data_IF_239507438397
#
_entry.id   IF_239507438397
#
_cell.length_a   1.000
_cell.length_b   1.000
_cell.length_c   1.000
_cell.angle_alpha   90.00
_cell.angle_beta   90.00
_cell.angle_gamma   90.00
#
_symmetry.space_group_name_H-M   'P 1'
#
loop_
_entity.id
_entity.type
_entity.pdbx_description
1 polymer ?
#
# COMPACT_ATOMS: atom_id res chain seq x y z
N UNK A 1 22.82 21.75 11.57
CA UNK A 1 23.18 20.21 11.89
C UNK A 1 24.05 19.84 10.34
N UNK A 2 25.12 19.69 10.01
CA UNK A 2 25.79 19.14 8.21
C UNK A 2 25.34 18.02 8.46
N UNK A 3 24.46 17.36 7.49
CA UNK A 3 24.47 16.60 7.03
C UNK A 3 25.21 15.69 6.47
N UNK A 4 26.13 13.99 6.94
CA UNK A 4 27.29 13.90 6.63
C UNK A 4 26.98 12.87 5.64
N UNK A 5 27.54 12.77 4.55
CA UNK A 5 27.05 11.40 2.92
C UNK A 5 28.40 10.10 4.05
N UNK A 6 28.02 9.30 4.37
CA UNK A 6 28.75 8.33 4.84
C UNK A 6 29.44 7.38 3.95
N UNK A 7 28.58 6.84 3.34
CA UNK A 7 28.27 5.59 2.71
C UNK A 7 28.95 5.63 1.13
N UNK A 8 29.62 4.98 0.61
CA UNK A 8 30.03 4.48 -1.32
C UNK A 8 30.09 3.11 -1.12
N UNK A 9 30.05 3.16 -2.27
CA UNK A 9 31.12 1.59 -3.03
C UNK A 9 29.96 0.81 -2.11
N UNK A 10 30.52 -0.83 -2.25
CA UNK A 10 29.97 -2.15 -1.50
C UNK A 10 28.74 -1.68 -0.30
N UNK A 11 29.28 -0.80 0.36
CA UNK A 11 28.63 -0.97 1.13
C UNK A 11 27.67 0.06 1.35
N UNK A 12 27.35 0.83 0.52
CA UNK A 12 25.76 1.59 -0.39
C UNK A 12 24.86 0.90 -0.82
N UNK A 13 25.71 -0.42 -1.83
CA UNK A 13 24.91 -0.92 -2.45
C UNK A 13 24.38 -2.15 -1.83
N UNK A 14 24.75 -2.29 -0.72
CA UNK A 14 24.02 -3.52 0.49
C UNK A 14 23.14 -2.74 1.24
N UNK A 15 23.30 -1.20 1.43
CA UNK A 15 22.12 -0.61 2.09
C UNK A 15 20.96 -0.51 1.21
N UNK A 16 21.20 -0.47 0.51
CA UNK A 16 20.21 -0.25 -1.15
C UNK A 16 18.98 -1.39 -1.18
N UNK A 17 19.71 -2.29 -1.63
CA UNK A 17 19.52 -3.73 -1.62
C UNK A 17 18.41 -4.25 -0.04
N UNK A 18 19.12 -4.18 1.09
CA UNK A 18 18.77 -4.80 2.33
C UNK A 18 17.19 -3.56 2.79
N UNK A 19 17.34 -2.46 2.29
CA UNK A 19 15.81 -1.40 2.55
C UNK A 19 14.84 -2.42 1.48
N UNK A 20 14.76 -2.59 0.13
CA UNK A 20 14.26 -3.14 -0.40
C UNK A 20 13.74 -4.55 0.28
N UNK A 21 14.55 -5.74 0.62
CA UNK A 21 14.68 -7.23 1.03
C UNK A 21 13.74 -7.02 2.26
N UNK A 22 14.34 -6.18 3.57
CA UNK A 22 13.26 -5.83 4.15
C UNK A 22 12.04 -5.82 4.60
N UNK A 23 11.60 -5.01 3.37
CA UNK A 23 10.05 -4.34 2.62
C UNK A 23 9.29 -5.64 2.88
N UNK A 24 10.02 -6.62 1.47
CA UNK A 24 9.72 -7.89 0.91
C UNK A 24 9.83 -8.90 2.33
N UNK A 25 10.65 -8.90 3.31
CA UNK A 25 10.31 -10.08 4.54
C UNK A 25 9.38 -9.67 5.32
N UNK A 26 9.52 -8.41 5.84
CA UNK A 26 8.04 -8.15 6.29
C UNK A 26 6.66 -8.54 5.84
N UNK A 27 6.15 -8.27 4.85
CA UNK A 27 5.21 -8.48 3.46
C UNK A 27 4.70 -9.82 3.97
N UNK A 28 5.86 -10.63 3.38
CA UNK A 28 5.89 -12.14 3.33
C UNK A 28 5.66 -12.76 5.06
N UNK A 29 6.24 -12.28 5.80
CA UNK A 29 5.77 -12.52 7.13
C UNK A 29 4.47 -12.37 7.97
N UNK A 30 3.74 -11.31 7.26
CA UNK A 30 2.74 -10.49 7.46
C UNK A 30 1.35 -11.49 6.71
N UNK A 31 1.73 -11.55 5.92
CA UNK A 31 1.17 -12.68 5.21
C UNK A 31 0.93 -14.02 5.21
N UNK A 32 1.95 -14.56 5.43
CA UNK A 32 1.78 -16.03 5.80
C UNK A 32 1.14 -16.08 7.04
N UNK A 33 1.13 -14.84 8.03
CA UNK A 33 1.27 -15.20 9.34
C UNK A 33 -0.74 -15.15 9.55
N UNK A 34 -1.22 -14.18 9.04
CA UNK A 34 -2.17 -13.95 8.45
C UNK A 34 -3.47 -15.15 8.11
N UNK A 35 -2.43 -15.42 6.91
CA UNK A 35 -2.88 -16.89 6.07
C UNK A 35 -2.76 -17.85 6.83
N UNK A 36 -2.22 -18.22 7.56
CA UNK A 36 -1.92 -19.77 8.65
C UNK A 36 -3.12 -19.46 9.76
N UNK A 37 -3.32 -18.06 9.84
CA UNK A 37 -4.63 -18.01 10.90
C UNK A 37 -6.26 -17.52 10.97
N UNK A 38 -5.84 -18.02 9.47
CA UNK A 38 -7.52 -18.25 8.78
C UNK A 38 -8.18 -16.17 8.84
N UNK A 39 -6.96 -15.44 8.76
CA UNK A 39 -7.66 -14.03 9.05
C UNK A 39 -7.57 -13.26 7.49
N UNK A 40 -9.24 -12.72 7.91
CA UNK A 40 -9.20 -11.98 5.89
C UNK A 40 -8.35 -10.78 6.09
N UNK A 41 -7.86 -10.25 5.02
CA UNK A 41 -7.34 -8.80 4.66
C UNK A 41 -6.69 -8.56 3.22
N UNK A 42 -6.50 -7.61 3.09
CA UNK A 42 -5.91 -7.32 1.74
C UNK A 42 -4.56 -6.96 1.84
N UNK A 43 -3.68 -6.74 1.14
CA UNK A 43 -2.45 -5.92 1.06
C UNK A 43 -2.74 -4.54 -0.03
N UNK A 44 -2.76 -3.67 0.43
CA UNK A 44 -2.87 -2.62 -0.69
C UNK A 44 -1.78 -1.17 -0.46
N UNK A 45 -1.67 -0.09 -0.81
CA UNK A 45 -0.76 1.22 -0.41
C UNK A 45 0.30 0.93 -1.70
N UNK A 46 1.64 0.87 -1.94
CA UNK A 46 1.93 0.93 -2.89
C UNK A 46 2.85 -0.50 -3.26
N UNK A 47 2.84 -1.17 -2.34
CA UNK A 47 3.38 -3.21 -2.72
C UNK A 47 2.21 -3.35 -3.81
N UNK A 48 0.62 -3.24 -3.61
CA UNK A 48 -0.47 -3.36 -4.26
C UNK A 48 -0.18 -3.22 -5.84
N UNK A 49 0.12 -1.55 -5.78
CA UNK A 49 0.50 -0.83 -7.23
C UNK A 49 1.63 -1.59 -7.75
N UNK A 50 2.65 -2.01 -7.36
CA UNK A 50 3.93 -2.54 -8.04
C UNK A 50 3.07 -3.75 -8.29
N UNK A 51 2.23 -4.62 -8.03
CA UNK A 51 1.90 -6.12 -8.46
C UNK A 51 0.63 -5.89 -9.62
N UNK A 52 0.39 -4.45 -10.21
CA UNK A 52 -0.67 -4.21 -11.66
C UNK A 52 0.36 -4.10 -12.43
N UNK A 53 1.16 -3.02 -11.98
CA UNK A 53 2.09 -2.07 -12.86
C UNK A 53 3.18 -3.33 -13.46
N UNK A 54 3.76 -3.58 -12.69
CA UNK A 54 4.49 -4.64 -12.96
C UNK A 54 4.14 -5.88 -13.98
N UNK A 55 3.18 -6.27 -14.08
CA UNK A 55 2.77 -7.10 -15.09
C UNK A 55 2.55 -6.30 -16.55
N UNK A 56 2.44 -5.22 -16.49
CA UNK A 56 2.41 -4.18 -18.03
C UNK A 56 4.13 -4.17 -18.18
N UNK A 57 4.60 -3.47 -17.54
CA UNK A 57 6.14 -2.89 -17.31
C UNK A 57 6.96 -2.77 -16.58
N UNK A 58 7.98 -3.24 -15.99
CA UNK A 58 8.49 -3.54 -14.31
C UNK A 58 9.10 -2.31 -14.56
N UNK A 59 9.81 -1.70 -15.86
CA UNK A 59 10.92 -0.58 -15.63
C UNK A 59 10.30 0.66 -14.43
N UNK A 60 9.01 1.00 -14.44
CA UNK A 60 8.17 1.97 -13.79
C UNK A 60 7.84 1.46 -12.41
N UNK A 61 8.16 0.35 -11.65
CA UNK A 61 7.53 -0.04 -10.62
C UNK A 61 8.77 0.70 -9.74
N UNK A 62 7.81 1.20 -8.41
CA UNK A 62 8.54 1.82 -7.35
C UNK A 62 8.27 1.23 -6.19
N UNK A 63 9.83 1.46 -5.17
CA UNK A 63 9.99 0.43 -4.13
C UNK A 63 8.51 1.42 -3.03
N UNK A 64 8.59 0.94 -2.39
CA UNK A 64 8.12 1.36 -1.02
C UNK A 64 8.51 0.78 0.55
N UNK A 65 8.14 1.74 1.21
CA UNK A 65 8.82 1.57 2.77
C UNK A 65 8.19 0.43 3.63
N UNK A 66 6.81 1.12 4.05
CA UNK A 66 5.73 0.55 4.64
C UNK A 66 4.63 -0.63 4.07
N UNK A 67 4.38 -1.23 4.60
CA UNK A 67 3.53 -2.52 4.56
C UNK A 67 1.82 -1.48 4.84
N UNK A 68 0.76 -1.76 3.54
CA UNK A 68 -0.31 -1.32 3.94
C UNK A 68 -1.42 -2.40 3.85
N UNK A 69 -1.97 -2.64 5.02
CA UNK A 69 -2.83 -3.76 4.69
C UNK A 69 -4.74 -3.48 5.13
N UNK A 70 -5.54 -4.03 4.60
CA UNK A 70 -7.22 -3.94 5.12
C UNK A 70 -7.35 -5.03 5.90
N UNK A 71 -8.04 -4.83 7.19
CA UNK A 71 -8.54 -6.07 8.03
C UNK A 71 -9.85 -5.34 8.34
N UNK A 72 -10.76 -6.35 8.92
CA UNK A 72 -12.20 -6.38 9.60
C UNK A 72 -11.73 -5.51 11.04
N UNK A 73 -12.06 -4.90 11.23
CA UNK A 73 -12.33 -4.04 12.68
C UNK A 73 -12.18 -5.33 14.00
N UNK A 74 -13.49 -6.42 13.60
CA UNK A 74 -13.67 -7.56 14.63
C UNK A 74 -12.48 -8.73 14.66
N UNK A 75 -11.77 -8.37 13.25
CA UNK A 75 -10.40 -8.95 13.06
C UNK A 75 -9.25 -8.63 14.10
N UNK A 76 -9.15 -7.66 14.43
CA UNK A 76 -8.00 -7.20 14.77
C UNK A 76 -6.97 -7.72 16.53
N UNK A 77 -7.85 -8.33 16.97
CA UNK A 77 -7.49 -9.28 18.36
C UNK A 77 -6.62 -10.07 17.53
N UNK A 78 -7.44 -11.08 16.90
CA UNK A 78 -6.71 -12.34 16.11
C UNK A 78 -5.69 -11.76 15.59
N UNK A 79 -5.39 -11.01 14.45
CA UNK A 79 -4.51 -10.37 13.78
C UNK A 79 -2.94 -10.05 14.53
N UNK A 80 -3.46 -9.30 16.34
CA UNK A 80 -2.59 -8.76 16.50
C UNK A 80 -2.13 -10.39 17.43
N UNK A 81 -2.63 -11.37 17.92
CA UNK A 81 -2.28 -12.60 18.37
C UNK A 81 -1.19 -13.11 17.27
N UNK A 82 -1.40 -13.41 16.01
CA UNK A 82 -0.49 -14.20 15.03
C UNK A 82 0.44 -13.05 14.81
N UNK A 83 0.56 -12.04 14.46
CA UNK A 83 1.28 -11.27 14.04
C UNK A 83 2.48 -10.92 14.98
N UNK A 84 1.96 -11.04 16.20
CA UNK A 84 2.77 -10.74 17.65
C UNK A 84 3.78 -12.77 17.80
N UNK A 85 2.87 -13.62 17.23
CA UNK A 85 3.90 -14.90 17.30
C UNK A 85 4.66 -14.62 16.21
N UNK A 86 5.38 -13.47 15.23
CA UNK A 86 6.02 -13.15 14.05
C UNK A 86 7.06 -11.83 14.59
N UNK A 87 6.69 -11.80 16.22
CA UNK A 87 7.76 -10.77 16.75
C UNK A 87 7.20 -9.34 16.12
N UNK A 88 6.04 -9.29 15.58
CA UNK A 88 5.73 -7.88 15.36
C UNK A 88 5.36 -7.49 16.48
N UNK A 89 4.90 -5.99 17.01
CA UNK A 89 4.40 -5.57 18.17
C UNK A 89 3.14 -4.48 17.70
N UNK A 90 2.38 -4.57 18.51
CA UNK A 90 0.88 -4.01 18.23
C UNK A 90 1.21 -2.49 18.56
N UNK A 91 0.65 -1.34 18.01
CA UNK A 91 0.95 -0.29 18.07
C UNK A 91 -0.47 0.76 17.59
N UNK A 92 -0.93 1.48 18.82
CA UNK A 92 -2.13 2.43 18.06
C UNK A 92 -1.20 3.95 18.82
N UNK A 93 -1.90 4.61 17.77
CA UNK A 93 -0.93 6.44 17.71
C UNK A 93 -1.52 6.82 16.87
N UNK A 94 -2.39 8.00 17.55
CA UNK A 94 -2.77 9.38 16.94
C UNK A 94 -4.09 9.18 16.22
N UNK A 95 -5.09 7.58 15.80
CA UNK A 95 -5.92 7.13 15.04
C UNK A 95 -5.39 6.47 14.19
N UNK A 96 -3.78 6.15 14.05
CA UNK A 96 -3.46 5.39 12.98
C UNK A 96 -3.21 3.61 13.71
N UNK A 97 -3.63 2.67 13.15
CA UNK A 97 -3.28 1.21 13.96
C UNK A 97 -2.14 1.10 13.06
N UNK A 98 -1.07 -0.23 13.85
CA UNK A 98 0.33 -0.53 12.54
C UNK A 98 1.10 -1.34 13.61
N UNK A 99 1.40 -2.41 12.81
CA UNK A 99 2.38 -2.86 13.66
C UNK A 99 3.75 -3.09 13.37
N UNK A 100 4.76 -2.64 14.52
CA UNK A 100 6.17 -2.41 14.31
C UNK A 100 6.57 -3.89 14.04
N UNK A 101 7.97 -3.77 13.25
CA UNK A 101 8.68 -4.76 12.71
C UNK A 101 9.69 -5.05 13.98
N UNK A 102 9.78 -5.20 15.23
CA UNK A 102 10.43 -5.28 16.66
C UNK A 102 10.86 -4.10 17.33
N UNK A 103 11.09 -4.58 18.01
CA UNK A 103 11.59 -3.19 19.28
C UNK A 103 12.05 -1.73 18.43
N UNK A 104 12.64 -2.17 17.66
CA UNK A 104 13.98 -0.58 16.66
C UNK A 104 13.06 -0.11 16.09
N UNK A 105 11.99 -0.82 15.37
CA UNK A 105 11.34 -0.41 14.59
C UNK A 105 10.71 0.95 14.21
N UNK A 106 10.81 2.00 13.49
CA UNK A 106 9.90 2.73 13.36
C UNK A 106 8.71 2.90 12.84
N UNK A 107 7.87 4.08 13.30
CA UNK A 107 6.56 3.92 12.65
C UNK A 107 6.01 3.99 11.19
N UNK A 108 7.63 4.52 10.51
CA UNK A 108 7.60 5.08 8.95
C UNK A 108 7.58 3.60 8.18
N UNK A 109 8.37 2.62 9.08
CA UNK A 109 8.60 1.30 8.16
C UNK A 109 7.46 0.10 8.81
N UNK A 110 6.49 0.47 9.64
CA UNK A 110 5.51 -0.47 9.88
C UNK A 110 4.50 -1.17 9.03
N UNK A 111 3.78 -2.01 9.37
CA UNK A 111 2.48 -2.46 8.71
C UNK A 111 1.64 -1.72 9.14
N UNK A 112 1.15 -0.92 8.39
CA UNK A 112 -0.38 -0.16 8.50
C UNK A 112 -1.44 -0.85 8.29
N UNK A 113 -2.58 -0.54 9.15
CA UNK A 113 -3.60 -1.31 9.20
C UNK A 113 -4.70 0.12 9.00
N UNK A 114 -5.23 -0.25 7.78
CA UNK A 114 -6.97 0.52 7.94
C UNK A 114 -7.78 -0.23 7.92
N UNK A 115 -9.43 -0.15 8.02
CA UNK A 115 -10.54 -0.77 8.51
C UNK A 115 -10.87 -0.95 7.21
N UNK A 116 -11.73 -2.10 7.11
CA UNK A 116 -12.54 -2.54 5.97
C UNK A 116 -13.93 -1.62 5.92
N UNK A 117 -14.50 -0.45 5.39
CA UNK A 117 -15.92 -0.40 5.69
C UNK A 117 -16.23 1.42 6.52
N UNK A 118 -14.95 1.77 7.20
CA UNK A 118 -14.77 2.89 7.86
C UNK A 118 -13.88 3.39 6.92
N UNK A 119 -14.30 4.85 7.15
CA UNK A 119 -13.63 5.93 5.83
C UNK A 119 -12.04 6.33 6.86
N UNK A 120 -11.20 6.60 6.48
CA UNK A 120 -9.54 6.76 6.84
C UNK A 120 -9.63 8.48 7.31
N UNK A 121 -10.09 9.01 6.64
CA UNK A 121 -10.54 10.45 7.32
C UNK A 121 -12.02 10.77 6.50
N UNK A 122 -12.86 11.77 7.75
CA UNK A 122 -14.15 12.07 7.49
C UNK A 122 -14.11 12.84 5.94
N UNK A 123 -13.19 13.53 5.56
CA UNK A 123 -13.45 14.34 4.46
C UNK A 123 -13.41 13.09 3.42
N UNK A 124 -12.59 12.16 3.24
CA UNK A 124 -12.21 11.03 2.29
C UNK A 124 -13.77 10.93 1.80
N UNK A 125 -14.58 11.10 0.46
CA UNK A 125 -15.28 10.71 -0.29
C UNK A 125 -16.33 8.61 -0.07
N UNK A 126 -15.28 8.23 0.09
CA UNK A 126 -15.49 6.97 0.12
C UNK A 126 -14.81 6.32 1.01
N UNK A 127 -15.68 5.40 1.48
CA UNK A 127 -15.07 4.32 3.09
C UNK A 127 -13.89 3.78 2.72
N UNK A 128 -12.73 2.62 3.20
CA UNK A 128 -11.97 1.59 3.02
C UNK A 128 -13.11 0.79 2.19
N UNK A 129 -12.77 0.05 1.07
CA UNK A 129 -13.76 -1.08 0.77
C UNK A 129 -13.28 -2.43 1.49
N UNK A 130 -14.74 -2.98 1.05
CA UNK A 130 -14.87 -4.35 1.93
C UNK A 130 -14.01 -5.34 1.67
N UNK A 131 -14.11 -6.68 2.47
CA UNK A 131 -12.86 -7.95 1.81
C UNK A 131 -14.01 -9.13 1.41
N UNK A 132 -15.07 -8.45 0.61
CA UNK A 132 -15.72 -9.73 0.30
C UNK A 132 -15.00 -10.12 -1.39
N UNK A 133 -14.23 -9.29 -1.90
CA UNK A 133 -13.47 -9.62 -2.63
C UNK A 133 -12.34 -9.67 -3.01
N UNK A 134 -11.35 -10.34 -3.29
CA UNK A 134 -10.11 -10.23 -3.25
C UNK A 134 -9.15 -11.27 -3.96
N UNK A 135 -8.07 -11.09 -4.50
CA UNK A 135 -7.19 -11.66 -5.82
C UNK A 135 -5.75 -11.80 -4.96
N UNK A 136 -5.43 -12.96 -5.46
CA UNK A 136 -3.95 -13.77 -5.17
C UNK A 136 -3.06 -12.89 -6.10
N UNK A 137 -2.12 -12.81 -4.98
CA UNK A 137 -0.81 -12.23 -5.85
C UNK A 137 -0.04 -13.00 -5.14
N UNK A 138 1.04 -14.63 -6.12
CA UNK A 138 1.85 -15.26 -5.09
C UNK A 138 0.98 -15.76 -3.95
N UNK A 139 1.28 -15.70 -2.71
CA UNK A 139 0.57 -15.95 -1.25
C UNK A 139 0.19 -14.78 -0.96
N UNK A 140 -0.23 -13.43 -1.56
CA UNK A 140 -0.55 -12.49 -0.90
C UNK A 140 -2.54 -12.28 -1.30
N UNK A 141 -3.19 -11.85 -0.57
CA UNK A 141 -4.52 -11.17 -1.26
C UNK A 141 -4.30 -9.69 -1.06
N UNK A 142 -5.02 -9.48 -2.44
CA UNK A 142 -5.24 -7.67 -2.52
C UNK A 142 -6.67 -7.44 -2.96
N UNK A 143 -6.65 -6.41 -3.24
CA UNK A 143 -7.97 -5.56 -3.89
C UNK A 143 -7.89 -5.89 -5.13
N UNK A 144 -9.06 -6.11 -5.46
CA UNK A 144 -9.37 -6.14 -7.30
C UNK A 144 -9.16 -4.80 -7.89
N UNK A 145 -8.01 -4.88 -8.87
CA UNK A 145 -7.50 -3.79 -9.52
C UNK A 145 -8.51 -2.17 -9.49
N UNK A 146 -9.49 -2.27 -9.96
CA UNK A 146 -10.36 -1.31 -9.85
C UNK A 146 -10.87 -0.48 -8.43
N UNK A 147 -11.16 -1.68 -7.12
CA UNK A 147 -11.04 -1.17 -5.71
C UNK A 147 -10.04 -0.14 -5.36
N UNK A 148 -8.80 -0.80 -5.74
CA UNK A 148 -7.35 -0.40 -5.85
C UNK A 148 -7.43 1.30 -6.25
N UNK A 149 -7.70 0.81 -7.46
CA UNK A 149 -7.67 2.10 -8.27
C UNK A 149 -9.11 3.67 -7.41
N UNK A 150 -9.83 3.24 -7.15
CA UNK A 150 -11.19 3.79 -6.36
C UNK A 150 -10.38 4.43 -4.99
N UNK A 151 -9.47 3.36 -4.24
CA UNK A 151 -8.89 3.97 -3.10
C UNK A 151 -7.69 4.66 -3.60
N UNK A 152 -7.01 4.83 -4.39
CA UNK A 152 -6.07 6.09 -4.71
C UNK A 152 -6.48 6.80 -4.86
N UNK A 153 -7.76 6.86 -5.45
CA UNK A 153 -8.55 8.32 -5.87
C UNK A 153 -8.99 8.60 -4.90
N UNK A 154 -9.43 8.11 -4.18
CA UNK A 154 -10.08 8.37 -2.22
C UNK A 154 -9.14 9.01 -1.66
N UNK A 155 -7.91 8.49 -1.52
CA UNK A 155 -7.41 9.33 -0.67
C UNK A 155 -6.63 10.12 -0.97
N UNK A 156 -6.34 10.30 -2.58
CA UNK A 156 -5.52 11.40 -3.28
C UNK A 156 -4.37 12.23 -2.70
N UNK A 157 -3.52 11.41 -2.13
CA UNK A 157 -2.20 12.18 -1.35
C UNK A 157 -1.08 12.17 -2.41
N UNK A 158 0.20 12.99 -2.49
CA UNK A 158 0.98 13.01 -3.46
C UNK A 158 1.11 11.76 -3.79
N UNK A 159 1.79 10.83 -3.09
CA UNK A 159 2.02 9.52 -3.53
C UNK A 159 1.18 8.38 -4.05
N UNK A 160 -0.22 8.99 -3.92
CA UNK A 160 -1.27 7.76 -4.54
C UNK A 160 -1.59 8.78 -5.98
N UNK A 161 -1.55 10.15 -6.24
CA UNK A 161 -1.45 10.42 -7.53
C UNK A 161 -0.28 10.01 -8.35
N UNK A 162 1.06 9.85 -7.99
CA UNK A 162 2.23 9.34 -8.46
C UNK A 162 1.70 7.80 -8.76
N UNK A 163 1.19 7.13 -7.88
CA UNK A 163 0.72 5.39 -8.74
C UNK A 163 -0.28 5.53 -9.64
N UNK A 164 -0.92 6.55 -9.58
CA UNK A 164 -2.14 6.87 -10.25
C UNK A 164 -1.87 7.29 -12.05
N UNK A 165 -0.57 7.97 -11.96
CA UNK A 165 0.22 8.54 -13.05
C UNK A 165 1.13 7.30 -13.47
N UNK A 166 1.56 6.37 -12.21
CA UNK A 166 2.35 4.84 -13.11
C UNK A 166 1.15 4.06 -13.51
N UNK A 167 0.43 4.11 -13.33
CA UNK A 167 -0.75 3.25 -14.26
C UNK A 167 -1.11 4.17 -15.04
N UNK A 168 -1.41 5.00 -15.59
CA UNK A 168 -1.91 5.71 -16.81
C UNK A 168 -0.80 5.25 -17.90
N UNK A 169 0.59 5.67 -17.19
CA UNK A 169 1.41 5.90 -18.22
C UNK A 169 1.80 4.47 -18.90
N UNK A 170 1.55 3.25 -18.19
CA UNK A 170 1.52 2.08 -18.73
C UNK A 170 -0.09 1.45 -19.52
N UNK A 171 -1.14 2.01 -20.11
CA UNK A 171 -2.05 2.06 -20.21
C UNK A 171 -3.31 1.32 -19.13
N UNK A 172 -2.85 1.28 -18.16
CA UNK A 172 -4.12 0.30 -17.02
C UNK A 172 -5.18 1.78 -16.51
N UNK A 173 -5.07 2.75 -16.64
CA UNK A 173 -6.07 3.52 -16.32
C UNK A 173 -6.01 4.58 -17.76
N UNK A 174 -6.89 4.85 -17.76
CA UNK A 174 -7.35 6.11 -19.52
C UNK A 174 -8.48 7.06 -18.92
N UNK A 175 -9.02 7.51 -19.87
CA UNK A 175 -10.37 8.63 -20.24
C UNK A 175 -11.37 7.75 -20.04
N UNK A 176 -11.68 6.41 -20.11
CA UNK A 176 -12.87 5.38 -20.28
C UNK A 176 -12.87 4.76 -19.02
N UNK A 177 -12.41 4.98 -18.41
CA UNK A 177 -12.58 5.26 -16.38
C UNK A 177 -13.33 6.10 -15.91
N UNK A 178 -13.51 7.46 -16.45
CA UNK A 178 -13.93 8.61 -15.77
C UNK A 178 -15.55 8.28 -15.52
N UNK A 179 -16.34 7.54 -16.34
CA UNK A 179 -17.87 7.28 -16.58
C UNK A 179 -18.68 6.47 -15.35
N UNK A 180 -17.21 5.53 -14.81
CA UNK A 180 -17.06 4.41 -13.61
C UNK A 180 -16.72 4.79 -12.66
N UNK A 181 -16.68 6.02 -12.24
CA UNK A 181 -16.32 5.98 -10.69
C UNK A 181 -17.04 7.85 -10.61
N UNK A 182 -17.86 8.13 -9.26
CA UNK A 182 -18.56 8.73 -8.47
C UNK A 182 -18.03 10.40 -8.84
N UNK A 183 -18.50 11.43 -8.96
CA UNK A 183 -17.95 12.70 -9.75
C UNK A 183 -16.56 13.41 -8.27
N UNK A 184 -16.45 12.99 -7.29
CA UNK A 184 -15.16 13.60 -6.59
C UNK A 184 -14.00 12.37 -7.24
N UNK A 185 -14.20 11.37 -7.44
CA UNK A 185 -13.30 10.65 -8.11
C UNK A 185 -12.55 10.96 -9.24
N UNK A 186 -13.85 11.27 -10.33
CA UNK A 186 -14.30 11.72 -11.91
C UNK A 186 -13.48 12.39 -11.68
N UNK A 187 -13.50 13.90 -11.28
CA UNK A 187 -12.74 15.13 -11.02
C UNK A 187 -11.45 15.09 -10.43
N UNK A 188 -11.21 13.92 -9.65
CA UNK A 188 -9.99 13.67 -9.36
C UNK A 188 -8.74 13.03 -10.80
N UNK A 189 -9.47 12.19 -11.01
CA UNK A 189 -8.56 11.72 -12.38
C UNK A 189 -8.75 12.29 -13.49
N UNK A 190 -9.91 12.98 -14.00
CA UNK A 190 -9.38 14.19 -14.72
C UNK A 190 -8.29 15.34 -14.63
N UNK A 191 -8.19 15.70 -13.35
CA UNK A 191 -6.95 16.25 -13.02
C UNK A 191 -5.70 15.97 -13.44
N UNK A 192 -5.76 13.98 -13.25
CA UNK A 192 -4.45 13.58 -13.50
C UNK A 192 -3.78 13.48 -14.79
N UNK A 193 -4.73 13.09 -15.73
CA UNK A 193 -5.18 12.52 -16.67
C UNK A 193 -4.80 13.88 -17.87
N UNK A 194 -4.79 15.34 -17.63
CA UNK A 194 -4.71 16.52 -17.97
C UNK A 194 -3.37 17.23 -17.97
N UNK A 195 -2.72 16.64 -16.42
CA UNK A 195 -1.49 17.02 -16.42
C UNK A 195 -0.29 16.85 -17.37
N UNK A 196 0.40 18.00 -18.35
CA UNK A 196 1.11 17.93 -18.89
C UNK A 196 2.05 17.42 -18.59
N UNK A 197 2.80 17.48 -17.45
CA UNK A 197 3.83 15.96 -17.54
C UNK A 197 4.39 14.71 -17.01
N UNK A 198 2.83 14.01 -17.73
CA UNK A 198 3.22 13.19 -18.60
C UNK A 198 4.03 12.72 -19.62
N UNK A 199 5.61 13.16 -18.81
CA UNK A 199 6.97 12.76 -19.78
C UNK A 199 7.28 11.13 -19.96
N UNK A 200 6.52 10.88 -20.96
CA UNK A 200 7.45 10.07 -22.06
C UNK A 200 8.84 10.64 -22.20
#
# INVERSE_FOLDING_TARGET
MVIEIKYTGDALWERIERAVESVRDRLRRVTRSLNSAGIPYAVIGGNAVQHWVSQVDESVVRNTRDVDIILNEADLERAIAALEAEGFIYRRSAGVTMFLDGPDAKARDAVHVVFAGKKVREDYPEPVPDLGETEWIGDARTLPFEKLVRMKLTSFRRRDQVHLLDMISVGLIDANWLGRLPPPLQTRLEELLNDPNDGG
#
